data_IF_285575169329
#
_entry.id   IF_285575169329
#
_cell.length_a   1.000
_cell.length_b   1.000
_cell.length_c   1.000
_cell.angle_alpha   90.00
_cell.angle_beta   90.00
_cell.angle_gamma   90.00
#
_symmetry.space_group_name_H-M   'P 1'
#
loop_
_entity.id
_entity.type
_entity.pdbx_description
1 polymer ?
#
# COMPACT_ATOMS: atom_id res chain seq x y z
N UNK A 1 -10.27 8.27 -12.84
CA UNK A 1 -9.37 6.86 -12.53
C UNK A 1 -9.44 6.46 -10.73
N UNK A 2 -9.19 7.97 -10.22
CA UNK A 2 -9.72 7.84 -8.95
C UNK A 2 -11.01 7.23 -8.15
N UNK A 3 -12.23 7.75 -8.89
CA UNK A 3 -13.25 7.16 -8.90
C UNK A 3 -13.08 5.76 -9.17
N UNK A 4 -12.82 5.33 -10.01
CA UNK A 4 -12.67 3.46 -10.22
C UNK A 4 -12.22 3.02 -8.91
N UNK A 5 -10.97 3.60 -8.74
CA UNK A 5 -10.32 3.48 -7.16
C UNK A 5 -11.01 3.38 -5.87
N UNK A 6 -11.26 4.14 -6.11
CA UNK A 6 -12.46 4.43 -4.85
C UNK A 6 -13.69 3.71 -4.40
N UNK A 7 -14.19 3.79 -6.10
CA UNK A 7 -15.81 2.73 -5.94
C UNK A 7 -15.39 1.10 -5.98
N UNK A 8 -14.17 0.33 -5.94
CA UNK A 8 -13.65 -0.96 -6.00
C UNK A 8 -12.83 -0.87 -5.06
N UNK A 9 -13.01 -0.02 -3.67
CA UNK A 9 -12.00 0.20 -2.43
C UNK A 9 -10.66 -0.70 -2.64
N UNK A 10 -9.91 -0.35 -3.86
CA UNK A 10 -8.68 -0.81 -4.33
C UNK A 10 -7.43 0.23 -3.64
N UNK A 11 -8.66 1.43 -2.82
CA UNK A 11 -7.33 2.46 -1.98
C UNK A 11 -6.81 1.12 -0.74
N UNK A 12 -7.51 0.54 -0.38
CA UNK A 12 -7.88 -0.14 0.70
C UNK A 12 -6.97 -1.85 0.52
N UNK A 13 -7.27 -2.33 -0.70
CA UNK A 13 -6.63 -3.45 -1.28
C UNK A 13 -5.02 -3.17 -1.52
N UNK A 14 -4.23 -2.07 -2.01
CA UNK A 14 -3.14 -1.80 -1.88
C UNK A 14 -2.30 -1.33 -0.59
N UNK A 15 -3.27 -0.52 0.46
CA UNK A 15 -2.73 -0.05 1.29
C UNK A 15 -2.12 -0.95 2.31
N UNK A 16 -2.79 -2.50 2.44
CA UNK A 16 -2.95 -3.81 3.04
C UNK A 16 -1.76 -4.64 2.12
N UNK A 17 -1.40 -4.78 0.86
CA UNK A 17 -0.40 -5.15 0.34
C UNK A 17 0.98 -4.29 0.96
N UNK A 18 0.62 -3.00 0.85
CA UNK A 18 1.82 -2.43 1.46
C UNK A 18 2.68 -2.39 2.68
N UNK A 19 1.41 -2.73 3.41
CA UNK A 19 1.65 -3.06 5.20
C UNK A 19 1.93 -4.49 5.09
N UNK A 20 1.59 -5.57 4.15
CA UNK A 20 2.63 -6.72 4.31
C UNK A 20 3.68 -6.43 3.94
N UNK A 21 3.81 -5.95 2.85
CA UNK A 21 4.89 -5.71 1.90
C UNK A 21 6.27 -5.10 3.25
N UNK A 22 5.55 -3.86 4.07
CA UNK A 22 6.50 -3.18 4.69
C UNK A 22 7.02 -4.11 6.31
N UNK A 23 6.00 -5.03 6.56
CA UNK A 23 6.77 -5.61 7.36
C UNK A 23 7.36 -7.47 6.90
N UNK A 24 7.68 -7.69 6.20
CA UNK A 24 8.26 -8.29 5.19
C UNK A 24 9.52 -7.92 4.80
N UNK A 25 9.64 -6.58 4.20
CA UNK A 25 10.94 -5.88 4.50
C UNK A 25 11.45 -5.74 5.81
N UNK A 26 10.85 -5.10 6.46
CA UNK A 26 11.48 -4.59 8.20
C UNK A 26 12.06 -6.04 8.83
N UNK A 27 11.42 -7.21 8.29
CA UNK A 27 11.90 -8.61 8.81
C UNK A 27 13.33 -8.97 8.34
N UNK A 28 13.43 -8.46 6.96
CA UNK A 28 14.07 -9.10 6.01
C UNK A 28 15.42 -8.29 5.77
N UNK A 29 15.62 -7.14 5.71
CA UNK A 29 16.56 -5.96 5.19
C UNK A 29 17.00 -5.11 6.26
N UNK A 30 18.00 -5.27 6.50
CA UNK A 30 18.60 -4.45 7.53
C UNK A 30 18.81 -2.90 7.53
N UNK A 31 18.46 -2.14 8.56
CA UNK A 31 18.40 -0.76 7.66
C UNK A 31 17.31 -0.53 7.41
N UNK A 32 16.10 -1.02 7.20
CA UNK A 32 15.26 -0.45 6.47
C UNK A 32 14.62 0.75 7.04
N UNK A 33 14.55 1.69 5.88
CA UNK A 33 13.43 2.81 6.07
C UNK A 33 12.28 2.84 5.10
N UNK A 34 11.16 2.88 5.66
CA UNK A 34 9.83 2.62 3.96
C UNK A 34 10.28 3.91 3.51
N UNK A 35 10.22 5.28 3.72
CA UNK A 35 9.93 6.37 2.68
C UNK A 35 11.70 5.85 1.60
N UNK A 36 12.54 4.99 2.06
CA UNK A 36 13.70 4.69 0.72
C UNK A 36 12.86 4.02 0.30
N UNK A 37 12.75 2.72 0.87
CA UNK A 37 12.33 0.84 0.67
C UNK A 37 11.53 0.54 0.36
N UNK A 38 10.10 1.37 0.26
CA UNK A 38 9.03 0.89 0.17
C UNK A 38 8.22 1.34 -0.99
N UNK A 39 8.71 2.57 -1.33
CA UNK A 39 8.01 2.95 -2.26
C UNK A 39 6.53 3.43 -2.69
N UNK A 40 5.58 2.65 -3.16
CA UNK A 40 3.89 2.89 -3.36
C UNK A 40 3.57 1.68 -3.91
N UNK A 41 2.19 2.14 -4.41
CA UNK A 41 1.36 1.36 -5.49
C UNK A 41 1.07 1.61 -6.79
N UNK A 42 1.44 0.82 -7.51
CA UNK A 42 0.86 1.08 -9.00
C UNK A 42 -0.36 -0.04 -9.64
N UNK A 43 -1.78 0.68 -9.42
CA UNK A 43 -2.89 0.21 -10.30
C UNK A 43 -2.80 0.42 -11.27
N UNK A 44 -2.61 -1.07 -12.27
CA UNK A 44 -2.83 -1.27 -13.50
C UNK A 44 -4.03 -1.32 -14.27
N UNK A 45 -4.85 -0.51 -14.87
CA UNK A 45 -6.20 -1.06 -15.55
C UNK A 45 -5.68 -1.20 -17.15
N UNK A 46 -5.29 -2.55 -17.52
CA UNK A 46 -5.39 -3.03 -18.66
C UNK A 46 -5.82 -2.26 -19.52
N UNK A 47 -7.05 -1.81 -19.85
CA UNK A 47 -8.14 -1.75 -21.09
C UNK A 47 -7.81 -0.17 -21.29
N UNK A 48 -7.20 0.77 -20.22
CA UNK A 48 -6.75 1.88 -20.18
C UNK A 48 -5.62 2.00 -20.80
N UNK A 49 -4.92 1.34 -21.54
CA UNK A 49 -3.23 1.28 -22.45
C UNK A 49 -3.36 2.34 -23.47
N UNK A 50 -3.90 2.60 -23.82
CA UNK A 50 -4.15 4.07 -24.99
C UNK A 50 -4.58 5.10 -24.65
N UNK A 51 -5.15 5.13 -23.37
CA UNK A 51 -5.58 6.33 -22.49
C UNK A 51 -4.34 7.49 -22.32
N UNK A 52 -3.75 8.48 -22.61
CA UNK A 52 -2.75 9.67 -21.97
C UNK A 52 -2.22 8.83 -20.16
N UNK A 53 -2.67 8.16 -19.60
CA UNK A 53 -2.29 8.11 -18.44
C UNK A 53 -1.79 6.54 -18.71
N UNK A 54 -2.05 5.61 -20.08
CA UNK A 54 -1.97 4.75 -20.24
C UNK A 54 -2.35 3.67 -18.94
N UNK A 55 -3.66 3.62 -18.60
CA UNK A 55 -4.44 2.56 -17.34
C UNK A 55 -3.23 2.81 -16.52
N UNK A 56 -2.39 3.63 -15.63
CA UNK A 56 -1.80 3.62 -14.56
C UNK A 56 -2.75 4.68 -14.26
N UNK A 57 -2.98 4.04 -12.68
CA UNK A 57 -2.95 4.68 -11.33
C UNK A 57 -1.52 4.62 -10.49
N UNK A 58 -1.03 5.36 -9.98
CA UNK A 58 0.16 5.56 -8.94
C UNK A 58 -0.10 5.90 -7.48
N UNK A 59 0.48 5.10 -6.52
CA UNK A 59 -0.06 6.31 -5.15
C UNK A 59 0.88 5.91 -4.41
N UNK A 60 1.06 6.97 -3.52
CA UNK A 60 2.14 6.91 -2.79
C UNK A 60 1.68 7.26 -1.38
N UNK A 61 0.98 5.85 -0.58
CA UNK A 61 0.99 6.06 1.29
C UNK A 61 1.55 6.68 1.83
N UNK A 62 1.04 7.90 2.75
CA UNK A 62 1.82 8.29 3.67
C UNK A 62 2.96 7.24 4.69
N UNK A 63 3.84 7.59 5.19
CA UNK A 63 4.77 6.52 6.05
C UNK A 63 3.78 6.52 7.72
N UNK A 64 2.69 7.63 7.69
CA UNK A 64 1.61 7.54 8.87
C UNK A 64 0.70 6.60 8.91
N UNK A 65 0.57 6.40 7.68
CA UNK A 65 -0.75 5.84 7.54
C UNK A 65 -0.37 4.55 7.41
N UNK A 66 1.02 3.92 7.01
CA UNK A 66 1.47 2.49 6.89
C UNK A 66 1.84 1.98 8.33
N UNK A 67 2.38 3.04 9.17
CA UNK A 67 2.87 2.65 10.68
C UNK A 67 1.34 2.49 11.28
N UNK A 68 0.48 3.75 10.91
CA UNK A 68 -0.87 3.41 11.75
C UNK A 68 -1.65 2.66 12.07
N UNK A 69 -1.47 2.10 10.31
CA UNK A 69 -2.08 0.69 10.31
C UNK A 69 -1.43 -0.46 10.78
N UNK A 70 0.03 -0.96 11.01
CA UNK A 70 0.90 -1.65 11.44
C UNK A 70 0.56 -1.85 12.92
N UNK A 71 0.34 -1.01 13.66
CA UNK A 71 0.30 -0.50 15.20
C UNK A 71 -1.43 -1.35 15.51
N UNK A 72 -2.01 -0.53 14.74
CA UNK A 72 -3.98 -1.19 14.82
C UNK A 72 -3.71 -2.46 14.67
N UNK A 73 -2.85 -3.64 13.78
CA UNK A 73 -2.98 -4.51 13.61
C UNK A 73 -2.01 -5.12 14.71
N UNK A 74 -0.88 -4.81 15.00
CA UNK A 74 -0.42 -5.49 16.22
C UNK A 74 -1.58 -5.40 17.56
N UNK A 75 -1.62 -3.92 18.15
CA UNK A 75 -2.59 -4.14 19.13
C UNK A 75 -4.01 -5.35 19.13
N UNK A 76 -4.30 -5.52 17.85
CA UNK A 76 -5.73 -6.18 17.69
C UNK A 76 -5.00 -7.80 17.55
N UNK A 77 -3.60 -8.39 17.40
CA UNK A 77 -3.05 -9.41 17.52
C UNK A 77 -3.07 -9.36 18.72
N UNK A 78 -2.40 -8.67 19.62
CA UNK A 78 -2.46 -8.86 21.00
C UNK A 78 -3.66 -8.91 22.22
N UNK A 79 -4.47 -8.43 21.97
CA UNK A 79 -6.11 -8.11 22.44
C UNK A 79 -6.66 -9.31 22.23
N UNK A 80 -6.15 -10.10 21.18
CA UNK A 80 -6.74 -11.95 20.80
C UNK A 80 -5.78 -12.74 21.47
N UNK A 81 -4.76 -12.57 21.70
CA UNK A 81 -4.00 -13.64 22.58
C UNK A 81 -4.02 -13.60 24.32
#
# INVERSE_FOLDING_TARGET
MIDAVLEKRYDVQYCLYLLALHRLLSSRLPDYDIDRHLGGALYVFLRGTRAPSRGVHAERPSRELIEGLDALFRDAEEAAA
#
